data_IF_321488649386
#
_entry.id   IF_321488649386
#
_cell.length_a   1.000
_cell.length_b   1.000
_cell.length_c   1.000
_cell.angle_alpha   90.00
_cell.angle_beta   90.00
_cell.angle_gamma   90.00
#
_symmetry.space_group_name_H-M   'P 1'
#
loop_
_entity.id
_entity.type
_entity.pdbx_description
1 polymer ?
2 non-polymer ?
3 non-polymer ?
4 non-polymer ?
5 non-polymer ?
6 non-polymer ?
7 water ?
#
# COMPACT_ATOMS: atom_id res chain seq x y z
N UNK A 3 -1.73 -5.43 31.17
CA UNK A 3 -2.68 -4.55 30.50
C UNK A 3 -2.05 -3.17 30.25
N UNK A 4 -0.74 -3.12 30.36
CA UNK A 4 0.08 -1.93 30.16
C UNK A 4 1.45 -2.39 29.64
N UNK A 5 1.48 -2.96 28.44
CA UNK A 5 2.62 -3.72 27.95
C UNK A 5 3.81 -2.84 27.61
N UNK A 6 4.99 -3.46 27.57
CA UNK A 6 6.26 -2.78 27.37
C UNK A 6 7.03 -3.38 26.21
N UNK A 7 7.59 -2.51 25.35
CA UNK A 7 8.45 -2.91 24.24
C UNK A 7 9.80 -2.23 24.40
N UNK A 8 10.86 -2.98 24.10
CA UNK A 8 12.23 -2.54 24.31
C UNK A 8 12.97 -2.48 22.97
N UNK A 9 13.93 -1.57 22.89
CA UNK A 9 14.87 -1.52 21.78
C UNK A 9 16.20 -2.06 22.31
N UNK A 10 16.65 -3.19 21.76
CA UNK A 10 17.89 -3.81 22.27
C UNK A 10 19.14 -3.28 21.58
N UNK A 11 19.09 -2.06 21.06
CA UNK A 11 20.26 -1.33 20.57
C UNK A 11 20.53 -0.07 21.37
N UNK A 12 19.49 0.55 21.92
CA UNK A 12 19.60 1.79 22.68
C UNK A 12 19.04 1.66 24.10
N UNK A 13 18.46 0.51 24.45
CA UNK A 13 17.84 0.28 25.75
C UNK A 13 16.64 1.20 26.00
N UNK A 14 16.09 1.78 24.94
CA UNK A 14 14.88 2.59 25.07
C UNK A 14 13.69 1.68 25.35
N UNK A 15 12.83 2.10 26.27
CA UNK A 15 11.62 1.36 26.61
C UNK A 15 10.40 2.26 26.45
N UNK A 16 9.41 1.80 25.69
CA UNK A 16 8.15 2.50 25.52
C UNK A 16 7.02 1.65 26.11
N UNK A 17 5.94 2.34 26.49
CA UNK A 17 4.78 1.72 27.13
C UNK A 17 3.57 1.81 26.22
N UNK A 18 2.95 0.67 25.94
CA UNK A 18 1.81 0.58 25.03
C UNK A 18 0.53 0.36 25.82
N UNK A 19 -0.35 1.35 25.81
CA UNK A 19 -1.73 1.20 26.25
C UNK A 19 -2.72 1.22 25.09
N UNK A 20 -2.27 1.65 23.91
CA UNK A 20 -3.16 1.77 22.75
C UNK A 20 -3.82 0.44 22.41
N UNK A 21 -3.10 -0.67 22.58
CA UNK A 21 -3.63 -1.99 22.21
C UNK A 21 -4.92 -2.32 22.96
N UNK A 22 -5.25 -1.57 24.01
CA UNK A 22 -6.51 -1.75 24.73
C UNK A 22 -7.70 -1.35 23.87
N UNK A 23 -7.55 -0.30 23.08
CA UNK A 23 -8.63 0.12 22.17
C UNK A 23 -8.81 -0.84 21.01
N UNK A 24 -7.94 -1.83 20.87
CA UNK A 24 -7.97 -2.71 19.71
C UNK A 24 -9.23 -3.57 19.68
N UNK A 25 -9.65 -3.89 18.46
CA UNK A 25 -10.94 -4.52 18.24
C UNK A 25 -10.80 -5.84 17.46
N UNK A 26 -10.35 -5.76 16.20
CA UNK A 26 -10.29 -6.94 15.36
C UNK A 26 -9.22 -7.91 15.86
N UNK A 27 -9.17 -9.08 15.23
CA UNK A 27 -8.29 -10.16 15.68
C UNK A 27 -7.09 -10.30 14.73
N UNK A 28 -6.12 -11.11 15.17
CA UNK A 28 -4.78 -11.18 14.60
C UNK A 28 -4.49 -12.47 13.85
N UNK A 29 -5.10 -13.59 14.23
CA UNK A 29 -4.73 -14.89 13.73
C UNK A 29 -3.94 -15.71 14.73
N UNK A 30 -3.28 -15.07 15.70
CA UNK A 30 -2.60 -15.83 16.73
C UNK A 30 -3.58 -16.21 17.84
N UNK A 31 -3.18 -17.23 18.58
CA UNK A 31 -3.84 -17.65 19.81
C UNK A 31 -2.79 -17.66 20.93
N UNK A 32 -3.19 -18.10 22.12
CA UNK A 32 -2.22 -18.30 23.18
C UNK A 32 -1.29 -19.47 22.90
N UNK A 33 -1.63 -20.33 21.94
CA UNK A 33 -0.87 -21.55 21.67
C UNK A 33 -0.26 -21.59 20.27
N UNK A 34 -0.40 -20.55 19.45
CA UNK A 34 0.24 -20.52 18.15
C UNK A 34 0.30 -19.08 17.65
N UNK A 35 1.45 -18.73 17.10
CA UNK A 35 1.68 -17.40 16.54
C UNK A 35 1.68 -17.51 15.02
N UNK A 36 0.86 -16.67 14.39
CA UNK A 36 0.70 -16.59 12.93
C UNK A 36 1.48 -15.43 12.34
N UNK A 37 2.41 -14.85 13.09
CA UNK A 37 3.06 -13.62 12.70
C UNK A 37 3.72 -13.54 11.35
N UNK A 38 3.97 -14.69 10.71
CA UNK A 38 4.60 -14.72 9.39
C UNK A 38 3.69 -15.28 8.30
N UNK A 39 2.40 -15.42 8.58
CA UNK A 39 1.42 -15.73 7.53
C UNK A 39 1.16 -14.48 6.70
N UNK A 40 1.22 -14.62 5.38
CA UNK A 40 1.19 -13.46 4.49
C UNK A 40 -0.17 -12.76 4.50
N UNK A 41 -1.23 -13.50 4.19
CA UNK A 41 -2.59 -12.96 4.11
C UNK A 41 -3.47 -13.72 5.09
N UNK A 42 -3.42 -13.39 6.38
CA UNK A 42 -4.26 -14.12 7.35
C UNK A 42 -5.73 -13.77 7.13
N UNK A 43 -6.61 -14.70 7.54
CA UNK A 43 -8.04 -14.54 7.29
C UNK A 43 -8.62 -13.32 8.00
N UNK A 44 -7.93 -12.77 8.99
CA UNK A 44 -8.35 -11.57 9.68
C UNK A 44 -7.91 -10.30 8.97
N UNK A 45 -7.18 -10.42 7.86
CA UNK A 45 -6.74 -9.30 7.05
C UNK A 45 -7.52 -9.18 5.74
N UNK A 46 -8.56 -9.99 5.56
CA UNK A 46 -9.29 -10.09 4.29
C UNK A 46 -10.77 -9.81 4.52
N UNK A 47 -11.39 -9.12 3.56
CA UNK A 47 -12.81 -8.79 3.63
C UNK A 47 -13.66 -9.74 2.78
N UNK A 52 -18.99 -9.07 3.91
CA UNK A 52 -20.36 -8.64 3.66
C UNK A 52 -21.06 -8.42 5.01
N UNK A 53 -21.62 -7.22 5.20
CA UNK A 53 -22.12 -6.78 6.49
C UNK A 53 -23.61 -6.42 6.41
N UNK A 54 -24.26 -6.41 7.59
CA UNK A 54 -25.68 -6.13 7.77
C UNK A 54 -25.87 -4.82 8.55
N UNK A 55 -27.11 -4.55 8.96
CA UNK A 55 -27.46 -3.27 9.56
C UNK A 55 -27.48 -3.29 11.07
N UNK A 56 -27.58 -4.47 11.69
CA UNK A 56 -27.50 -4.55 13.14
C UNK A 56 -26.10 -4.22 13.64
N UNK A 57 -25.10 -4.85 13.04
CA UNK A 57 -23.72 -4.60 13.46
C UNK A 57 -23.24 -3.22 13.05
N UNK A 58 -23.96 -2.53 12.16
CA UNK A 58 -23.44 -1.29 11.59
C UNK A 58 -23.37 -0.18 12.63
N UNK A 59 -24.42 -0.01 13.42
CA UNK A 59 -24.47 1.17 14.29
C UNK A 59 -23.37 1.19 15.34
N UNK A 60 -23.08 0.10 16.07
CA UNK A 60 -21.91 0.12 16.96
C UNK A 60 -20.62 0.52 16.26
N UNK A 61 -20.40 0.05 15.03
CA UNK A 61 -19.22 0.42 14.28
C UNK A 61 -19.20 1.92 13.96
N UNK A 62 -20.36 2.48 13.61
CA UNK A 62 -20.47 3.91 13.38
C UNK A 62 -20.26 4.69 14.67
N UNK A 63 -20.90 4.23 15.76
CA UNK A 63 -20.75 4.87 17.07
C UNK A 63 -19.29 4.88 17.52
N UNK A 64 -18.61 3.74 17.38
CA UNK A 64 -17.22 3.67 17.80
C UNK A 64 -16.37 4.66 17.01
N UNK A 65 -16.63 4.80 15.71
CA UNK A 65 -15.84 5.71 14.88
C UNK A 65 -16.14 7.17 15.19
N UNK A 66 -17.43 7.53 15.27
CA UNK A 66 -17.80 8.91 15.56
C UNK A 66 -17.29 9.40 16.89
N UNK A 67 -17.16 8.50 17.87
CA UNK A 67 -16.66 8.89 19.19
C UNK A 67 -15.18 9.24 19.16
N UNK A 68 -14.38 8.49 18.39
CA UNK A 68 -12.96 8.82 18.31
C UNK A 68 -12.74 10.07 17.47
N UNK A 69 -13.57 10.29 16.45
CA UNK A 69 -13.47 11.51 15.65
C UNK A 69 -13.70 12.75 16.50
N UNK A 70 -14.80 12.75 17.28
CA UNK A 70 -15.08 13.92 18.10
C UNK A 70 -14.14 14.02 19.29
N UNK A 71 -13.58 12.89 19.74
CA UNK A 71 -12.52 12.94 20.74
C UNK A 71 -11.30 13.68 20.21
N UNK A 72 -11.08 13.64 18.90
CA UNK A 72 -9.87 14.19 18.30
C UNK A 72 -9.96 15.68 17.98
N UNK A 73 -11.15 16.26 18.00
CA UNK A 73 -11.31 17.70 17.84
C UNK A 73 -11.66 18.38 19.16
N UNK A 74 -11.34 17.72 20.28
CA UNK A 74 -11.59 18.24 21.62
C UNK A 74 -13.06 18.67 21.77
N UNK A 75 -13.96 17.83 21.27
CA UNK A 75 -15.40 18.06 21.32
C UNK A 75 -16.12 16.72 21.52
N UNK A 76 -15.63 15.93 22.48
CA UNK A 76 -16.17 14.60 22.73
C UNK A 76 -17.41 14.68 23.62
N UNK A 77 -18.50 14.09 23.15
CA UNK A 77 -19.76 14.06 23.87
C UNK A 77 -20.55 15.35 23.86
N UNK A 78 -20.10 16.36 23.14
CA UNK A 78 -20.76 17.66 23.13
C UNK A 78 -22.06 17.58 22.33
N UNK A 79 -22.65 18.74 22.06
CA UNK A 79 -23.90 18.82 21.31
C UNK A 79 -23.72 18.33 19.88
N UNK A 80 -22.69 18.82 19.20
CA UNK A 80 -22.46 18.41 17.81
C UNK A 80 -22.18 16.92 17.71
N UNK A 81 -21.53 16.34 18.72
CA UNK A 81 -21.33 14.89 18.75
C UNK A 81 -22.65 14.16 18.92
N UNK A 82 -23.40 14.49 19.97
CA UNK A 82 -24.65 13.78 20.26
C UNK A 82 -25.64 13.90 19.11
N UNK A 83 -25.74 15.08 18.48
CA UNK A 83 -26.68 15.24 17.37
C UNK A 83 -26.27 14.40 16.16
N UNK A 84 -24.96 14.32 15.88
CA UNK A 84 -24.49 13.52 14.75
C UNK A 84 -24.61 12.03 15.03
N UNK A 85 -24.47 11.64 16.31
CA UNK A 85 -24.70 10.24 16.68
C UNK A 85 -26.14 9.84 16.41
N UNK A 86 -27.10 10.68 16.80
CA UNK A 86 -28.51 10.44 16.53
C UNK A 86 -28.83 10.55 15.05
N UNK A 87 -28.11 11.41 14.35
CA UNK A 87 -28.36 11.62 12.92
C UNK A 87 -27.95 10.41 12.10
N UNK A 88 -26.78 9.83 12.41
CA UNK A 88 -26.33 8.62 11.72
C UNK A 88 -27.21 7.43 12.11
N UNK A 89 -27.56 7.34 13.40
CA UNK A 89 -28.55 6.37 13.85
C UNK A 89 -29.81 6.46 13.01
N UNK A 90 -30.38 7.66 12.88
CA UNK A 90 -31.57 7.87 12.06
C UNK A 90 -31.35 7.36 10.64
N UNK A 91 -30.21 7.71 10.02
CA UNK A 91 -30.00 7.33 8.63
C UNK A 91 -29.78 5.82 8.48
N UNK A 92 -29.26 5.15 9.51
CA UNK A 92 -29.10 3.70 9.45
C UNK A 92 -30.43 2.97 9.63
N UNK A 93 -31.42 3.58 10.29
CA UNK A 93 -32.77 3.02 10.22
C UNK A 93 -33.34 3.20 8.81
N UNK A 94 -33.27 4.43 8.29
CA UNK A 94 -33.90 4.76 7.02
C UNK A 94 -33.35 3.91 5.88
N UNK A 95 -32.02 3.89 5.72
CA UNK A 95 -31.36 3.28 4.58
C UNK A 95 -30.67 1.95 4.88
N UNK A 96 -30.49 1.62 6.17
CA UNK A 96 -29.64 0.51 6.60
C UNK A 96 -28.18 0.72 6.19
N UNK A 97 -27.82 1.97 5.92
CA UNK A 97 -26.44 2.38 5.72
C UNK A 97 -26.37 3.87 6.02
N UNK A 98 -25.26 4.51 5.67
CA UNK A 98 -25.11 5.95 5.93
C UNK A 98 -23.93 6.49 5.12
N UNK A 99 -23.75 7.80 5.22
CA UNK A 99 -22.78 8.53 4.43
C UNK A 99 -21.91 9.36 5.37
N UNK A 100 -20.61 9.37 5.10
CA UNK A 100 -19.65 10.10 5.91
C UNK A 100 -19.59 11.56 5.49
N UNK A 101 -19.44 12.46 6.46
CA UNK A 101 -19.10 13.83 6.12
C UNK A 101 -17.73 13.88 5.44
N UNK A 102 -17.48 14.97 4.71
CA UNK A 102 -16.17 15.18 4.11
C UNK A 102 -15.07 15.13 5.18
N UNK A 103 -15.25 15.89 6.26
CA UNK A 103 -14.24 15.85 7.33
C UNK A 103 -14.10 14.46 7.95
N UNK A 104 -15.20 13.70 8.01
CA UNK A 104 -15.14 12.34 8.55
C UNK A 104 -14.39 11.40 7.61
N UNK A 105 -14.62 11.53 6.30
CA UNK A 105 -13.87 10.73 5.33
C UNK A 105 -12.37 11.00 5.42
N UNK A 106 -11.96 12.27 5.53
CA UNK A 106 -10.55 12.63 5.60
C UNK A 106 -9.91 12.05 6.85
N UNK A 107 -10.59 12.17 8.00
CA UNK A 107 -10.10 11.61 9.24
C UNK A 107 -9.96 10.09 9.13
N UNK A 108 -11.03 9.40 8.74
CA UNK A 108 -10.97 7.95 8.62
C UNK A 108 -9.89 7.50 7.65
N UNK A 109 -9.77 8.17 6.51
CA UNK A 109 -8.77 7.80 5.53
C UNK A 109 -7.36 7.91 6.10
N UNK A 110 -7.08 9.01 6.80
CA UNK A 110 -5.73 9.23 7.32
C UNK A 110 -5.40 8.24 8.43
N UNK A 111 -6.39 7.88 9.24
CA UNK A 111 -6.17 6.97 10.34
C UNK A 111 -6.12 5.53 9.91
N UNK A 112 -6.73 5.19 8.76
CA UNK A 112 -6.47 3.87 8.19
C UNK A 112 -4.99 3.68 7.92
N UNK A 113 -4.34 4.69 7.36
CA UNK A 113 -2.90 4.62 7.10
C UNK A 113 -2.12 4.61 8.41
N UNK A 114 -2.41 5.57 9.30
CA UNK A 114 -1.81 5.60 10.63
C UNK A 114 -1.80 4.21 11.27
N UNK A 115 -2.93 3.50 11.15
CA UNK A 115 -3.07 2.19 11.78
C UNK A 115 -2.45 1.04 10.99
N UNK A 116 -1.88 1.29 9.82
CA UNK A 116 -1.42 0.22 8.94
C UNK A 116 -0.13 -0.36 9.51
N UNK A 117 -0.20 -1.52 10.16
CA UNK A 117 0.96 -1.92 10.94
C UNK A 117 2.12 -2.43 10.08
N UNK A 118 1.88 -2.84 8.84
CA UNK A 118 2.97 -3.27 7.98
C UNK A 118 3.60 -2.12 7.20
N UNK A 119 3.14 -0.87 7.39
CA UNK A 119 3.68 0.27 6.65
C UNK A 119 4.83 0.93 7.42
N UNK A 120 6.01 0.96 6.81
CA UNK A 120 7.18 1.63 7.40
C UNK A 120 7.19 3.13 7.17
N UNK A 121 6.29 3.67 6.35
CA UNK A 121 6.40 5.08 5.98
C UNK A 121 5.43 6.00 6.70
N UNK A 122 4.86 5.53 7.81
CA UNK A 122 3.70 6.15 8.45
C UNK A 122 3.98 7.46 9.15
N UNK A 123 5.24 7.90 9.24
CA UNK A 123 5.52 9.19 9.85
C UNK A 123 4.80 10.32 9.13
N UNK A 124 4.35 10.08 7.90
CA UNK A 124 3.71 11.08 7.07
C UNK A 124 2.19 10.99 7.10
N UNK A 125 1.64 10.10 7.93
CA UNK A 125 0.23 9.75 7.85
C UNK A 125 -0.69 10.96 7.92
N UNK A 126 -0.29 12.01 8.65
CA UNK A 126 -1.13 13.20 8.77
C UNK A 126 -1.06 14.06 7.51
N UNK A 127 0.02 13.97 6.74
CA UNK A 127 0.15 14.66 5.46
C UNK A 127 -0.29 13.69 4.36
N UNK A 128 -1.61 13.62 4.18
CA UNK A 128 -2.23 12.77 3.17
C UNK A 128 -3.34 13.59 2.51
N UNK A 129 -3.38 13.57 1.19
CA UNK A 129 -4.34 14.37 0.43
C UNK A 129 -5.50 13.47 0.04
N UNK A 130 -6.71 13.84 0.44
CA UNK A 130 -7.86 12.95 0.29
C UNK A 130 -8.73 13.46 -0.85
N UNK A 131 -8.88 12.64 -1.90
CA UNK A 131 -9.75 13.00 -3.02
C UNK A 131 -11.08 12.27 -2.92
N UNK A 132 -12.16 13.03 -2.78
CA UNK A 132 -13.50 12.46 -2.61
C UNK A 132 -14.08 12.18 -3.99
N UNK A 133 -14.09 10.91 -4.39
CA UNK A 133 -14.67 10.46 -5.64
C UNK A 133 -16.03 9.81 -5.46
N UNK A 134 -16.68 10.02 -4.31
CA UNK A 134 -17.91 9.30 -4.05
C UNK A 134 -19.09 9.76 -4.93
N UNK A 135 -18.95 10.79 -5.79
CA UNK A 135 -20.00 11.17 -6.74
C UNK A 135 -19.81 10.53 -8.11
N UNK A 136 -18.77 9.73 -8.28
CA UNK A 136 -18.47 9.03 -9.52
C UNK A 136 -19.48 7.90 -9.77
N UNK A 137 -19.81 7.70 -11.06
CA UNK A 137 -20.82 6.71 -11.48
C UNK A 137 -20.42 5.82 -12.66
N UNK A 138 -19.34 6.13 -13.38
CA UNK A 138 -18.94 5.33 -14.53
C UNK A 138 -17.45 5.03 -14.48
N UNK A 139 -17.06 3.99 -15.22
CA UNK A 139 -15.65 3.72 -15.45
C UNK A 139 -14.90 4.93 -16.00
N UNK A 140 -15.50 5.63 -16.97
CA UNK A 140 -14.82 6.82 -17.51
C UNK A 140 -14.55 7.84 -16.41
N UNK A 141 -15.54 8.09 -15.55
CA UNK A 141 -15.31 8.98 -14.42
C UNK A 141 -14.23 8.47 -13.50
N UNK A 142 -14.21 7.15 -13.25
CA UNK A 142 -13.11 6.56 -12.48
C UNK A 142 -11.77 6.86 -13.14
N UNK A 143 -11.70 6.70 -14.46
CA UNK A 143 -10.45 6.99 -15.16
C UNK A 143 -10.02 8.44 -14.96
N UNK A 144 -10.97 9.36 -15.12
CA UNK A 144 -10.68 10.77 -14.93
C UNK A 144 -10.14 11.03 -13.53
N UNK A 145 -10.80 10.48 -12.51
CA UNK A 145 -10.36 10.68 -11.14
C UNK A 145 -8.96 10.09 -10.91
N UNK A 146 -8.70 8.92 -11.48
CA UNK A 146 -7.40 8.26 -11.31
C UNK A 146 -6.29 9.07 -11.97
N UNK A 147 -6.55 9.61 -13.19
CA UNK A 147 -5.54 10.41 -13.88
C UNK A 147 -5.18 11.66 -13.08
N UNK A 148 -6.19 12.35 -12.55
CA UNK A 148 -5.90 13.51 -11.72
C UNK A 148 -5.14 13.12 -10.45
N UNK A 149 -5.41 11.93 -9.92
CA UNK A 149 -4.64 11.41 -8.80
C UNK A 149 -3.18 11.26 -9.20
N UNK A 150 -2.94 10.52 -10.29
CA UNK A 150 -1.58 10.27 -10.77
C UNK A 150 -0.83 11.58 -10.97
N UNK A 151 -1.43 12.52 -11.69
CA UNK A 151 -0.77 13.81 -11.93
C UNK A 151 -0.46 14.51 -10.62
N UNK A 152 -1.39 14.44 -9.65
CA UNK A 152 -1.24 15.25 -8.45
C UNK A 152 -0.14 14.69 -7.58
N UNK A 153 -0.19 13.38 -7.36
CA UNK A 153 0.77 12.72 -6.48
C UNK A 153 2.17 12.73 -7.10
N UNK A 154 2.26 12.71 -8.43
CA UNK A 154 3.57 12.72 -9.08
C UNK A 154 4.24 14.09 -8.97
N UNK A 155 3.50 15.17 -9.20
CA UNK A 155 3.99 16.53 -8.92
C UNK A 155 5.40 16.74 -9.46
N UNK A 156 5.64 16.26 -10.67
CA UNK A 156 6.90 16.45 -11.38
C UNK A 156 8.08 15.77 -10.70
N UNK A 157 7.84 14.69 -9.95
CA UNK A 157 8.89 14.02 -9.23
C UNK A 157 8.97 14.41 -7.76
N UNK A 158 8.47 15.59 -7.39
CA UNK A 158 8.35 15.95 -5.97
C UNK A 158 7.03 15.36 -5.47
N UNK A 159 7.07 14.05 -5.21
CA UNK A 159 5.86 13.28 -4.98
C UNK A 159 5.13 13.73 -3.72
N UNK A 160 3.83 13.39 -3.67
CA UNK A 160 2.93 13.80 -2.60
C UNK A 160 1.95 12.67 -2.33
N UNK A 161 1.73 12.40 -1.04
CA UNK A 161 0.83 11.32 -0.63
C UNK A 161 -0.61 11.72 -0.95
N UNK A 162 -1.40 10.75 -1.42
CA UNK A 162 -2.79 10.99 -1.77
C UNK A 162 -3.58 9.68 -1.86
N UNK A 163 -4.89 9.81 -1.78
CA UNK A 163 -5.79 8.67 -1.92
C UNK A 163 -7.09 9.15 -2.55
N UNK A 164 -7.66 8.33 -3.44
CA UNK A 164 -8.92 8.69 -4.10
C UNK A 164 -9.95 7.63 -3.72
N UNK A 165 -11.08 8.06 -3.17
CA UNK A 165 -12.05 7.15 -2.57
C UNK A 165 -13.32 7.17 -3.42
N UNK A 166 -13.62 6.04 -4.03
CA UNK A 166 -14.82 5.85 -4.83
C UNK A 166 -15.99 5.43 -3.96
N UNK A 167 -17.22 5.41 -4.50
CA UNK A 167 -18.39 5.18 -3.64
C UNK A 167 -18.31 3.89 -2.83
N UNK A 168 -18.91 3.93 -1.65
CA UNK A 168 -18.82 2.77 -0.78
C UNK A 168 -19.70 1.65 -1.31
N UNK A 169 -19.24 0.43 -1.09
CA UNK A 169 -20.04 -0.76 -1.32
C UNK A 169 -21.41 -0.58 -0.69
N UNK A 170 -22.40 -1.32 -1.19
CA UNK A 170 -23.73 -1.26 -0.60
C UNK A 170 -24.33 -2.65 -0.60
N UNK A 171 -25.08 -2.97 -1.67
CA UNK A 171 -25.56 -4.33 -1.84
C UNK A 171 -24.42 -5.34 -1.91
N UNK A 172 -23.28 -4.94 -2.48
CA UNK A 172 -22.15 -5.81 -2.68
C UNK A 172 -21.97 -6.26 -4.13
N UNK A 173 -23.04 -6.25 -4.93
CA UNK A 173 -22.95 -6.57 -6.35
C UNK A 173 -22.79 -5.33 -7.22
N UNK A 174 -23.06 -4.15 -6.65
CA UNK A 174 -22.74 -2.88 -7.28
C UNK A 174 -21.51 -2.34 -6.54
N UNK A 175 -20.35 -2.81 -6.95
CA UNK A 175 -19.09 -2.50 -6.29
C UNK A 175 -18.16 -1.78 -7.24
N UNK A 176 -17.48 -0.77 -6.73
CA UNK A 176 -16.45 -0.07 -7.49
C UNK A 176 -15.13 -0.74 -7.23
N UNK A 177 -14.43 -1.12 -8.30
CA UNK A 177 -13.20 -1.90 -8.15
C UNK A 177 -12.19 -1.48 -9.22
N UNK A 178 -10.99 -1.11 -8.79
CA UNK A 178 -9.84 -1.08 -9.69
C UNK A 178 -9.25 -2.48 -9.76
N UNK A 179 -9.26 -3.07 -10.96
CA UNK A 179 -8.75 -4.44 -11.11
C UNK A 179 -7.23 -4.52 -11.16
N UNK A 180 -6.52 -3.41 -11.31
CA UNK A 180 -5.07 -3.42 -11.19
C UNK A 180 -4.68 -3.47 -9.72
N UNK A 181 -3.60 -4.20 -9.41
CA UNK A 181 -3.12 -4.22 -8.03
C UNK A 181 -2.37 -2.94 -7.69
N UNK A 182 -1.75 -2.32 -8.68
CA UNK A 182 -1.20 -0.97 -8.63
C UNK A 182 -1.58 -0.24 -9.90
N UNK A 183 -1.79 1.07 -9.80
CA UNK A 183 -2.16 1.88 -10.96
C UNK A 183 -1.13 1.75 -12.08
N UNK A 184 0.15 1.93 -11.76
CA UNK A 184 1.22 1.78 -12.73
C UNK A 184 1.98 0.48 -12.43
N UNK A 185 1.91 -0.46 -13.36
CA UNK A 185 2.68 -1.71 -13.30
C UNK A 185 3.09 -2.09 -14.72
N UNK A 186 4.22 -2.78 -14.82
CA UNK A 186 4.72 -3.30 -16.09
C UNK A 186 4.13 -4.66 -16.41
N UNK A 187 3.91 -4.91 -17.70
CA UNK A 187 3.23 -6.13 -18.13
C UNK A 187 4.13 -7.34 -18.01
N UNK A 188 3.49 -8.50 -17.88
CA UNK A 188 4.20 -9.77 -17.83
C UNK A 188 3.68 -10.76 -18.85
N UNK A 189 4.53 -11.19 -19.76
CA UNK A 189 4.14 -12.16 -20.78
C UNK A 189 5.09 -13.34 -20.73
N UNK A 190 4.52 -14.53 -20.82
CA UNK A 190 5.34 -15.74 -20.92
C UNK A 190 5.72 -15.97 -22.38
N UNK A 191 6.67 -16.88 -22.57
CA UNK A 191 7.31 -17.12 -23.85
C UNK A 191 6.93 -18.50 -24.39
N UNK A 192 7.46 -18.94 -25.54
CA UNK A 192 7.27 -20.35 -25.92
C UNK A 192 7.93 -21.33 -24.96
N UNK A 193 9.22 -21.15 -24.67
CA UNK A 193 9.94 -22.07 -23.81
C UNK A 193 9.47 -22.03 -22.36
N UNK A 194 8.58 -21.09 -22.00
CA UNK A 194 8.09 -20.99 -20.65
C UNK A 194 8.70 -19.88 -19.83
N UNK A 195 9.81 -19.30 -20.27
CA UNK A 195 10.40 -18.15 -19.58
C UNK A 195 9.46 -16.95 -19.64
N UNK A 196 9.80 -15.87 -18.94
CA UNK A 196 8.87 -14.76 -18.77
C UNK A 196 9.54 -13.42 -19.07
N UNK A 197 8.92 -12.65 -19.97
CA UNK A 197 9.32 -11.28 -20.27
C UNK A 197 8.50 -10.30 -19.43
N UNK A 198 9.14 -9.23 -18.99
CA UNK A 198 8.44 -8.22 -18.21
C UNK A 198 8.38 -8.60 -16.75
N UNK A 199 7.22 -8.41 -16.15
CA UNK A 199 7.04 -8.66 -14.72
C UNK A 199 6.29 -9.97 -14.52
N UNK A 200 6.94 -11.04 -14.07
CA UNK A 200 6.25 -12.33 -13.92
C UNK A 200 5.05 -12.31 -12.96
N UNK A 201 4.97 -11.33 -12.05
CA UNK A 201 3.81 -11.24 -11.16
C UNK A 201 2.52 -10.98 -11.94
N UNK A 202 2.55 -10.03 -12.86
CA UNK A 202 1.34 -9.53 -13.52
C UNK A 202 0.94 -10.37 -14.73
N UNK A 203 1.56 -11.53 -14.92
CA UNK A 203 1.35 -12.32 -16.13
C UNK A 203 -0.13 -12.72 -16.26
N UNK A 204 -0.78 -13.06 -15.15
CA UNK A 204 -2.21 -13.38 -15.23
C UNK A 204 -3.03 -12.14 -15.55
N UNK A 205 -2.71 -11.02 -14.91
CA UNK A 205 -3.44 -9.79 -15.21
C UNK A 205 -3.22 -9.35 -16.66
N UNK A 206 -1.98 -9.44 -17.15
CA UNK A 206 -1.70 -9.13 -18.55
C UNK A 206 -2.54 -9.99 -19.49
N UNK A 207 -2.75 -11.26 -19.13
CA UNK A 207 -3.60 -12.13 -19.94
C UNK A 207 -5.03 -11.64 -19.92
N UNK A 208 -5.50 -11.18 -18.76
CA UNK A 208 -6.87 -10.67 -18.66
C UNK A 208 -7.05 -9.42 -19.51
N UNK A 209 -6.08 -8.49 -19.46
CA UNK A 209 -6.19 -7.26 -20.25
C UNK A 209 -6.23 -7.57 -21.75
N UNK A 210 -5.45 -8.55 -22.21
CA UNK A 210 -5.53 -8.93 -23.61
C UNK A 210 -6.82 -9.71 -23.86
N UNK A 211 -7.32 -10.43 -22.85
CA UNK A 211 -8.63 -11.07 -22.97
C UNK A 211 -9.73 -10.05 -23.18
N UNK A 212 -9.59 -8.84 -22.62
CA UNK A 212 -10.52 -7.75 -22.84
C UNK A 212 -10.17 -6.91 -24.06
N UNK A 213 -9.06 -7.19 -24.74
CA UNK A 213 -8.72 -6.53 -25.98
C UNK A 213 -7.49 -5.65 -25.98
N UNK A 214 -6.65 -5.72 -24.96
CA UNK A 214 -5.40 -4.97 -24.98
C UNK A 214 -4.53 -5.48 -26.11
N UNK A 215 -3.93 -4.54 -26.84
CA UNK A 215 -2.98 -4.87 -27.90
C UNK A 215 -1.59 -4.64 -27.32
N UNK A 216 -0.94 -5.72 -26.93
CA UNK A 216 0.28 -5.62 -26.14
C UNK A 216 1.47 -5.27 -27.03
N UNK A 217 2.31 -4.31 -26.64
CA UNK A 217 3.58 -4.11 -27.37
C UNK A 217 4.62 -5.20 -27.09
N UNK A 218 4.29 -6.15 -26.21
CA UNK A 218 5.08 -7.36 -25.93
C UNK A 218 6.57 -7.07 -25.77
N UNK A 219 6.88 -6.24 -24.77
CA UNK A 219 8.23 -5.92 -24.38
C UNK A 219 8.42 -6.15 -22.88
N UNK A 220 9.40 -5.45 -22.32
CA UNK A 220 9.68 -5.60 -20.90
C UNK A 220 8.86 -4.61 -20.09
N UNK A 221 9.26 -3.35 -20.11
CA UNK A 221 8.67 -2.32 -19.25
C UNK A 221 7.52 -1.60 -19.97
N UNK A 222 6.48 -2.38 -20.28
CA UNK A 222 5.28 -1.87 -20.91
C UNK A 222 4.24 -1.58 -19.82
N UNK A 223 3.93 -0.29 -19.64
CA UNK A 223 2.93 0.11 -18.65
C UNK A 223 1.59 -0.54 -18.99
N UNK A 224 1.00 -1.19 -18.00
CA UNK A 224 -0.28 -1.85 -18.18
C UNK A 224 -1.41 -0.83 -18.25
N UNK A 225 -2.50 -1.15 -18.94
CA UNK A 225 -3.67 -0.26 -18.93
C UNK A 225 -4.51 -0.54 -17.70
N UNK A 226 -5.33 0.45 -17.35
CA UNK A 226 -6.26 0.31 -16.23
C UNK A 226 -7.44 -0.57 -16.62
N UNK A 227 -7.93 -1.35 -15.67
CA UNK A 227 -9.19 -2.09 -15.80
C UNK A 227 -10.11 -1.61 -14.70
N UNK A 228 -11.16 -0.88 -15.07
CA UNK A 228 -11.98 -0.16 -14.10
C UNK A 228 -13.41 -0.67 -14.14
N UNK A 229 -13.87 -1.21 -13.01
CA UNK A 229 -15.24 -1.67 -12.83
C UNK A 229 -16.03 -0.62 -12.05
N UNK A 230 -17.18 -0.22 -12.56
CA UNK A 230 -17.97 0.83 -11.93
C UNK A 230 -19.35 0.29 -11.57
N UNK A 231 -19.75 0.53 -10.32
CA UNK A 231 -21.07 0.15 -9.80
C UNK A 231 -21.46 -1.27 -10.22
N UNK A 232 -20.48 -2.18 -10.20
CA UNK A 232 -20.73 -3.58 -10.52
C UNK A 232 -20.76 -3.93 -11.99
N UNK A 233 -20.57 -2.98 -12.90
CA UNK A 233 -20.56 -3.34 -14.31
C UNK A 233 -19.22 -3.97 -14.69
N UNK A 234 -19.21 -4.62 -15.86
CA UNK A 234 -18.00 -5.24 -16.35
C UNK A 234 -16.91 -4.19 -16.56
N UNK A 235 -15.66 -4.47 -16.19
CA UNK A 235 -14.63 -3.43 -16.26
C UNK A 235 -14.20 -3.12 -17.69
N UNK A 236 -13.67 -1.91 -17.87
CA UNK A 236 -13.31 -1.39 -19.18
C UNK A 236 -11.86 -0.91 -19.16
N UNK A 237 -11.21 -1.00 -20.30
CA UNK A 237 -9.79 -0.69 -20.42
C UNK A 237 -9.57 0.79 -20.71
N UNK A 238 -8.60 1.38 -19.99
CA UNK A 238 -8.20 2.75 -20.25
C UNK A 238 -6.68 2.89 -20.12
N UNK A 239 -6.09 3.71 -20.97
CA UNK A 239 -4.64 3.91 -21.02
C UNK A 239 -4.30 5.27 -20.42
N UNK A 240 -3.66 5.27 -19.26
CA UNK A 240 -3.05 6.44 -18.64
C UNK A 240 -2.22 7.17 -19.69
N UNK A 241 -2.43 8.46 -19.92
CA UNK A 241 -1.61 9.16 -20.91
C UNK A 241 -0.15 9.10 -20.52
N UNK A 242 0.72 8.64 -21.42
CA UNK A 242 2.12 8.40 -21.04
C UNK A 242 2.81 9.61 -20.41
N UNK A 243 2.45 10.83 -20.83
CA UNK A 243 3.01 12.02 -20.19
C UNK A 243 2.74 12.03 -18.68
N UNK A 244 1.78 11.24 -18.19
CA UNK A 244 1.48 11.20 -16.76
C UNK A 244 2.24 10.10 -16.02
N UNK A 245 2.76 9.10 -16.73
CA UNK A 245 3.54 8.00 -16.15
C UNK A 245 5.01 8.43 -16.16
N UNK A 246 5.50 8.86 -15.00
CA UNK A 246 6.90 9.26 -14.86
C UNK A 246 7.75 8.02 -14.58
N UNK A 247 8.89 7.93 -15.26
CA UNK A 247 9.78 6.79 -15.13
C UNK A 247 11.22 7.28 -14.93
N UNK A 248 11.99 6.48 -14.19
CA UNK A 248 13.39 6.77 -13.89
C UNK A 248 14.27 5.66 -14.47
N UNK A 249 15.11 5.94 -15.47
CA UNK A 249 16.08 4.91 -15.93
C UNK A 249 17.23 4.77 -14.94
N UNK A 250 17.64 3.52 -14.69
CA UNK A 250 18.57 3.20 -13.62
C UNK A 250 19.99 3.15 -14.18
N UNK A 251 20.81 4.10 -13.75
CA UNK A 251 22.25 4.07 -13.97
C UNK A 251 22.97 3.98 -12.64
N UNK A 252 24.24 3.53 -12.69
CA UNK A 252 25.07 3.43 -11.50
C UNK A 252 26.16 4.50 -11.48
N UNK A 253 26.48 5.07 -10.30
CA UNK A 253 27.49 6.14 -10.25
C UNK A 253 28.94 5.66 -10.33
N UNK A 254 29.16 4.43 -10.80
CA UNK A 254 30.52 3.97 -11.08
C UNK A 254 30.58 3.22 -12.40
N UNK A 255 29.58 2.36 -12.64
CA UNK A 255 29.60 1.38 -13.72
C UNK A 255 28.93 1.96 -14.97
N UNK A 256 29.76 2.36 -15.95
CA UNK A 256 29.25 2.79 -17.25
C UNK A 256 28.66 1.64 -18.07
N UNK A 257 28.62 0.42 -17.54
CA UNK A 257 27.89 -0.66 -18.16
C UNK A 257 26.50 -0.82 -17.55
N UNK A 258 26.15 0.03 -16.60
CA UNK A 258 24.85 -0.07 -15.95
C UNK A 258 23.73 0.48 -16.81
N UNK A 259 23.99 1.51 -17.63
CA UNK A 259 22.99 1.92 -18.60
C UNK A 259 22.69 0.78 -19.57
N UNK A 260 23.73 0.00 -19.92
CA UNK A 260 23.57 -1.09 -20.87
C UNK A 260 22.62 -2.15 -20.34
N UNK A 261 22.49 -2.25 -19.01
CA UNK A 261 21.47 -3.11 -18.43
C UNK A 261 20.08 -2.67 -18.89
N UNK A 262 19.87 -1.37 -19.03
CA UNK A 262 18.62 -0.86 -19.57
C UNK A 262 17.46 -1.11 -18.62
N UNK A 263 17.62 -0.68 -17.37
CA UNK A 263 16.61 -0.84 -16.34
C UNK A 263 15.98 0.51 -16.03
N UNK A 264 14.66 0.49 -15.79
CA UNK A 264 13.91 1.69 -15.45
C UNK A 264 12.73 1.26 -14.59
N UNK A 265 12.23 2.19 -13.78
CA UNK A 265 11.12 1.89 -12.90
C UNK A 265 10.26 3.14 -12.75
N UNK A 266 8.96 2.93 -12.59
CA UNK A 266 8.04 4.04 -12.43
C UNK A 266 8.19 4.69 -11.06
N UNK A 267 8.01 6.00 -11.03
CA UNK A 267 8.28 6.77 -9.83
C UNK A 267 7.21 6.65 -8.75
N UNK A 268 6.00 6.20 -9.12
CA UNK A 268 4.83 6.33 -8.23
C UNK A 268 4.31 4.98 -7.77
N UNK A 269 4.49 4.63 -6.49
CA UNK A 269 3.83 3.42 -5.98
C UNK A 269 2.42 3.78 -5.55
N UNK A 270 1.44 3.06 -6.10
CA UNK A 270 0.04 3.46 -5.99
C UNK A 270 -0.76 2.16 -5.92
N UNK A 271 -1.09 1.74 -4.71
CA UNK A 271 -1.79 0.48 -4.48
C UNK A 271 -3.28 0.72 -4.66
N UNK A 272 -3.94 -0.14 -5.43
CA UNK A 272 -5.33 0.11 -5.83
C UNK A 272 -6.33 -0.99 -5.48
N UNK A 273 -5.89 -2.14 -4.96
CA UNK A 273 -6.72 -3.33 -4.96
C UNK A 273 -7.33 -3.66 -3.61
N UNK A 274 -7.14 -2.79 -2.63
CA UNK A 274 -7.46 -3.11 -1.25
C UNK A 274 -8.65 -2.32 -0.76
N UNK A 275 -9.09 -2.62 0.46
CA UNK A 275 -10.35 -2.12 0.97
C UNK A 275 -10.08 -1.12 2.08
N UNK A 276 -10.73 0.04 2.01
CA UNK A 276 -10.72 1.01 3.10
C UNK A 276 -11.97 0.82 3.95
N UNK A 277 -11.80 0.62 5.25
CA UNK A 277 -12.90 0.42 6.19
C UNK A 277 -12.97 1.61 7.13
N UNK A 278 -14.11 2.30 7.13
CA UNK A 278 -14.36 3.45 7.99
C UNK A 278 -15.74 3.27 8.60
N UNK A 279 -15.83 3.44 9.93
CA UNK A 279 -17.11 3.45 10.61
C UNK A 279 -18.03 2.27 10.34
N UNK A 280 -17.52 1.22 9.71
CA UNK A 280 -18.35 0.11 9.28
C UNK A 280 -18.62 0.09 7.79
N UNK A 281 -18.35 1.19 7.10
CA UNK A 281 -18.54 1.28 5.66
C UNK A 281 -17.31 0.74 4.94
N UNK A 282 -17.56 0.10 3.80
CA UNK A 282 -16.51 -0.56 3.04
C UNK A 282 -16.34 0.13 1.69
N UNK A 283 -15.15 0.68 1.46
CA UNK A 283 -14.78 1.34 0.21
C UNK A 283 -13.90 0.38 -0.59
N UNK A 284 -14.52 -0.32 -1.54
CA UNK A 284 -13.85 -1.39 -2.29
C UNK A 284 -12.85 -0.85 -3.30
N UNK A 285 -12.86 0.45 -3.58
CA UNK A 285 -11.89 1.03 -4.49
C UNK A 285 -11.43 2.35 -3.89
N UNK A 286 -10.15 2.42 -3.55
CA UNK A 286 -9.55 3.49 -2.78
C UNK A 286 -8.05 3.62 -3.05
N UNK A 287 -7.61 3.73 -4.31
CA UNK A 287 -6.16 3.70 -4.60
C UNK A 287 -5.42 4.77 -3.81
N UNK A 288 -4.24 4.43 -3.33
CA UNK A 288 -3.44 5.36 -2.53
C UNK A 288 -1.98 5.31 -2.98
N UNK A 289 -1.33 6.48 -2.96
CA UNK A 289 0.05 6.55 -3.40
C UNK A 289 0.90 7.37 -2.44
N UNK A 290 2.19 7.02 -2.38
CA UNK A 290 3.21 7.80 -1.72
C UNK A 290 4.47 7.87 -2.56
N UNK A 291 5.61 7.45 -2.02
CA UNK A 291 6.86 7.40 -2.76
C UNK A 291 7.60 6.12 -2.38
N UNK A 292 8.55 5.72 -3.22
CA UNK A 292 9.20 4.43 -3.06
C UNK A 292 10.30 4.48 -2.00
N UNK A 293 10.40 3.42 -1.21
CA UNK A 293 11.63 3.11 -0.50
C UNK A 293 12.49 2.26 -1.43
N UNK A 294 13.81 2.53 -1.43
CA UNK A 294 14.68 1.96 -2.44
C UNK A 294 14.53 0.46 -2.56
N UNK A 295 14.52 -0.23 -1.40
CA UNK A 295 14.57 -1.70 -1.40
C UNK A 295 13.37 -2.32 -2.10
N UNK A 296 12.21 -1.65 -2.09
CA UNK A 296 11.05 -2.25 -2.75
C UNK A 296 11.32 -2.50 -4.23
N UNK A 297 12.15 -1.67 -4.85
CA UNK A 297 12.51 -1.81 -6.27
C UNK A 297 13.76 -2.65 -6.47
N UNK A 298 14.84 -2.23 -5.81
CA UNK A 298 16.15 -2.79 -6.03
C UNK A 298 16.40 -4.09 -5.32
N UNK A 299 15.52 -4.50 -4.43
CA UNK A 299 15.63 -5.80 -3.75
C UNK A 299 14.53 -6.75 -4.21
N UNK A 300 13.28 -6.35 -3.99
CA UNK A 300 12.11 -7.19 -4.27
C UNK A 300 11.79 -7.21 -5.77
N UNK A 301 11.51 -6.03 -6.35
CA UNK A 301 11.14 -5.96 -7.77
C UNK A 301 12.25 -6.54 -8.66
N UNK A 302 13.48 -6.13 -8.42
CA UNK A 302 14.56 -6.49 -9.32
C UNK A 302 15.16 -7.88 -9.03
N UNK A 303 15.16 -8.33 -7.78
CA UNK A 303 15.98 -9.48 -7.39
C UNK A 303 15.21 -10.65 -6.78
N UNK A 304 13.90 -10.53 -6.55
CA UNK A 304 13.11 -11.72 -6.24
C UNK A 304 13.27 -12.74 -7.36
N UNK A 305 13.32 -14.02 -6.96
CA UNK A 305 13.50 -15.10 -7.93
C UNK A 305 12.39 -15.14 -8.96
N UNK A 306 11.16 -14.87 -8.54
CA UNK A 306 9.99 -14.89 -9.41
C UNK A 306 9.53 -13.49 -9.78
N UNK A 307 10.39 -12.49 -9.65
CA UNK A 307 10.12 -11.20 -10.28
C UNK A 307 11.13 -10.98 -11.40
N UNK A 308 11.88 -9.87 -11.38
CA UNK A 308 12.72 -9.57 -12.54
C UNK A 308 14.00 -10.40 -12.58
N UNK A 309 14.54 -10.81 -11.44
CA UNK A 309 15.59 -11.83 -11.37
C UNK A 309 16.85 -11.39 -12.13
N UNK A 310 17.42 -10.26 -11.70
CA UNK A 310 18.59 -9.70 -12.38
C UNK A 310 19.91 -9.98 -11.67
N UNK A 311 19.90 -10.54 -10.45
CA UNK A 311 21.15 -10.86 -9.76
C UNK A 311 22.06 -11.71 -10.64
N UNK A 312 21.46 -12.59 -11.44
CA UNK A 312 22.20 -13.34 -12.47
C UNK A 312 23.11 -12.44 -13.29
N UNK A 313 22.56 -11.35 -13.84
CA UNK A 313 23.29 -10.58 -14.84
C UNK A 313 24.18 -9.53 -14.20
N UNK A 314 23.75 -8.93 -13.10
CA UNK A 314 24.61 -7.94 -12.43
C UNK A 314 25.87 -8.60 -11.90
N UNK A 315 25.78 -9.86 -11.49
CA UNK A 315 26.98 -10.57 -11.03
C UNK A 315 27.94 -10.81 -12.19
N UNK A 316 27.40 -10.99 -13.40
CA UNK A 316 28.27 -11.26 -14.54
C UNK A 316 29.15 -10.06 -14.87
N UNK A 317 28.53 -8.91 -15.15
CA UNK A 317 29.28 -7.73 -15.54
C UNK A 317 30.24 -7.27 -14.43
N UNK A 318 29.91 -7.54 -13.17
CA UNK A 318 30.84 -7.22 -12.10
C UNK A 318 32.03 -8.18 -12.07
N UNK A 319 31.99 -9.24 -12.88
CA UNK A 319 32.97 -10.32 -12.84
C UNK A 319 33.10 -10.86 -11.42
N UNK A 320 32.10 -11.58 -10.96
CA UNK A 320 32.05 -12.09 -9.59
C UNK A 320 32.23 -13.60 -9.58
N UNK A 321 32.66 -14.10 -8.41
CA UNK A 321 32.87 -15.53 -8.18
C UNK A 321 31.50 -16.19 -8.11
N UNK A 322 30.94 -16.49 -9.29
CA UNK A 322 29.61 -17.10 -9.37
C UNK A 322 29.64 -18.61 -9.26
N UNK A 323 30.82 -19.22 -9.18
CA UNK A 323 30.89 -20.67 -9.01
C UNK A 323 30.24 -21.09 -7.70
N UNK A 324 30.79 -20.63 -6.59
CA UNK A 324 30.41 -21.10 -5.26
C UNK A 324 29.40 -20.15 -4.63
N UNK A 325 28.48 -20.71 -3.84
CA UNK A 325 27.46 -19.90 -3.19
C UNK A 325 28.04 -19.04 -2.07
N UNK A 326 29.01 -19.59 -1.31
CA UNK A 326 29.64 -18.94 -0.17
C UNK A 326 30.56 -17.78 -0.57
N UNK A 327 30.63 -17.42 -1.85
CA UNK A 327 31.33 -16.21 -2.21
C UNK A 327 30.52 -14.95 -1.96
N UNK A 328 29.23 -15.10 -1.63
CA UNK A 328 28.30 -13.97 -1.44
C UNK A 328 28.25 -13.06 -2.66
N UNK A 329 28.41 -13.63 -3.85
CA UNK A 329 28.23 -12.84 -5.05
C UNK A 329 26.82 -12.29 -5.15
N UNK A 330 25.82 -13.01 -4.61
CA UNK A 330 24.45 -12.50 -4.65
C UNK A 330 24.29 -11.25 -3.79
N UNK A 331 24.85 -11.28 -2.57
CA UNK A 331 24.80 -10.11 -1.70
C UNK A 331 25.53 -8.92 -2.33
N UNK A 332 26.59 -9.19 -3.08
CA UNK A 332 27.41 -8.10 -3.59
C UNK A 332 26.72 -7.40 -4.74
N UNK A 333 26.13 -8.16 -5.67
CA UNK A 333 25.35 -7.52 -6.73
C UNK A 333 24.08 -6.87 -6.20
N UNK A 334 23.57 -7.32 -5.05
CA UNK A 334 22.34 -6.71 -4.53
C UNK A 334 22.59 -5.31 -3.98
N UNK A 335 23.73 -5.09 -3.32
CA UNK A 335 24.03 -3.75 -2.80
C UNK A 335 24.28 -2.76 -3.95
N UNK A 336 24.93 -3.20 -5.04
CA UNK A 336 25.16 -2.29 -6.18
C UNK A 336 23.85 -1.87 -6.83
N UNK A 337 22.91 -2.81 -6.97
CA UNK A 337 21.62 -2.47 -7.57
C UNK A 337 20.92 -1.38 -6.77
N UNK A 338 20.99 -1.45 -5.45
CA UNK A 338 20.30 -0.48 -4.62
C UNK A 338 21.03 0.87 -4.53
N UNK A 339 22.36 0.87 -4.64
CA UNK A 339 23.06 2.15 -4.77
C UNK A 339 22.62 2.83 -6.05
N UNK A 340 22.31 2.03 -7.07
CA UNK A 340 21.91 2.47 -8.40
C UNK A 340 20.49 3.02 -8.44
N UNK A 341 19.53 2.29 -7.88
CA UNK A 341 18.15 2.79 -7.86
C UNK A 341 18.11 4.15 -7.19
N UNK A 342 18.65 4.22 -5.97
CA UNK A 342 18.70 5.47 -5.22
C UNK A 342 19.32 6.59 -6.04
N UNK A 343 20.57 6.40 -6.47
CA UNK A 343 21.24 7.39 -7.32
C UNK A 343 20.37 7.83 -8.49
N UNK A 344 19.82 6.87 -9.25
CA UNK A 344 19.07 7.22 -10.46
C UNK A 344 17.86 8.07 -10.15
N UNK A 345 17.10 7.69 -9.11
CA UNK A 345 15.95 8.50 -8.72
C UNK A 345 16.39 9.87 -8.23
N UNK A 346 17.46 9.92 -7.42
CA UNK A 346 17.89 11.17 -6.81
C UNK A 346 18.43 12.15 -7.85
N UNK A 347 19.09 11.65 -8.90
CA UNK A 347 19.60 12.51 -9.97
C UNK A 347 18.49 13.05 -10.87
N UNK A 348 17.26 12.57 -10.73
CA UNK A 348 16.11 13.06 -11.48
C UNK A 348 15.13 13.83 -10.61
N UNK A 349 15.55 14.21 -9.40
CA UNK A 349 14.71 14.94 -8.44
C UNK A 349 13.40 14.19 -8.12
N UNK A 350 13.35 12.89 -8.41
CA UNK A 350 12.18 12.07 -8.12
C UNK A 350 12.30 11.52 -6.71
N UNK A 351 11.26 11.74 -5.91
CA UNK A 351 11.30 11.42 -4.49
C UNK A 351 11.52 9.93 -4.28
N UNK A 352 12.56 9.59 -3.51
CA UNK A 352 12.81 8.22 -3.03
C UNK A 352 13.49 8.33 -1.68
N UNK A 353 13.45 7.23 -0.90
CA UNK A 353 14.00 7.19 0.44
C UNK A 353 14.77 5.87 0.59
N UNK A 354 15.98 5.95 1.16
CA UNK A 354 16.74 4.73 1.37
C UNK A 354 16.23 4.03 2.62
N UNK A 355 16.47 2.72 2.68
CA UNK A 355 15.91 1.92 3.77
C UNK A 355 16.46 2.30 5.15
N UNK A 356 17.59 3.02 5.21
CA UNK A 356 18.14 3.46 6.48
C UNK A 356 17.43 4.68 7.03
N UNK A 357 17.25 5.72 6.21
CA UNK A 357 16.53 6.90 6.67
C UNK A 357 15.07 6.59 6.93
N UNK A 358 14.46 5.74 6.09
CA UNK A 358 13.07 5.36 6.33
C UNK A 358 12.90 4.62 7.66
N UNK A 359 13.84 3.72 7.99
CA UNK A 359 13.67 2.99 9.23
C UNK A 359 13.99 3.85 10.44
N UNK A 360 14.96 4.75 10.35
CA UNK A 360 15.20 5.65 11.47
C UNK A 360 13.98 6.49 11.74
N UNK A 361 13.39 7.04 10.67
CA UNK A 361 12.20 7.87 10.82
C UNK A 361 11.04 7.09 11.43
N UNK A 362 10.96 5.79 11.16
CA UNK A 362 9.90 4.99 11.75
C UNK A 362 10.07 4.87 13.26
N UNK A 363 11.32 4.73 13.73
CA UNK A 363 11.59 4.72 15.16
C UNK A 363 11.17 6.05 15.77
N UNK A 364 11.59 7.15 15.16
CA UNK A 364 11.12 8.48 15.53
C UNK A 364 9.60 8.53 15.57
N UNK A 365 8.95 7.98 14.53
CA UNK A 365 7.49 7.97 14.50
C UNK A 365 6.92 7.15 15.64
N UNK A 366 7.51 5.99 15.90
CA UNK A 366 7.05 5.15 17.00
C UNK A 366 7.10 5.91 18.32
N UNK A 367 8.19 6.65 18.56
CA UNK A 367 8.33 7.45 19.76
C UNK A 367 7.15 8.40 19.93
N UNK A 368 6.80 9.11 18.87
CA UNK A 368 5.70 10.08 18.94
C UNK A 368 4.37 9.39 19.17
N UNK A 369 4.19 8.19 18.61
CA UNK A 369 2.91 7.51 18.73
C UNK A 369 2.72 6.92 20.13
N UNK A 370 3.81 6.50 20.78
CA UNK A 370 3.70 6.05 22.16
C UNK A 370 3.45 7.21 23.12
N UNK A 371 3.81 8.43 22.72
CA UNK A 371 3.62 9.60 23.59
C UNK A 371 2.19 10.13 23.48
N UNK A 372 1.86 10.70 22.33
CA UNK A 372 0.58 11.37 22.12
C UNK A 372 -0.53 10.41 21.71
N UNK A 373 -0.33 9.09 21.83
CA UNK A 373 -1.37 8.15 21.46
C UNK A 373 -1.33 6.89 22.32
N UNK A 374 -0.21 6.64 22.97
CA UNK A 374 -0.05 5.51 23.85
C UNK A 374 0.38 4.21 23.20
N UNK A 375 0.86 4.26 21.96
CA UNK A 375 1.27 3.05 21.28
C UNK A 375 1.34 3.26 19.78
N UNK A 376 1.62 2.17 19.07
CA UNK A 376 1.75 2.16 17.62
C UNK A 376 1.84 0.73 17.11
N UNK A 377 0.77 0.17 16.55
CA UNK A 377 0.83 -1.20 16.02
C UNK A 377 1.89 -1.32 14.94
N UNK A 378 2.72 -2.35 15.04
CA UNK A 378 3.78 -2.52 14.05
C UNK A 378 4.06 -4.01 13.83
N UNK A 379 4.26 -4.37 12.56
CA UNK A 379 4.51 -5.76 12.15
C UNK A 379 6.00 -5.86 11.80
N UNK A 380 6.79 -6.35 12.75
CA UNK A 380 8.23 -6.52 12.54
C UNK A 380 8.53 -7.27 11.24
N UNK A 381 7.77 -8.31 10.95
CA UNK A 381 8.04 -9.13 9.76
C UNK A 381 8.07 -8.27 8.50
N UNK A 382 7.23 -7.24 8.43
CA UNK A 382 7.12 -6.34 7.25
C UNK A 382 7.89 -5.04 7.38
N UNK A 383 8.10 -4.53 8.61
CA UNK A 383 8.84 -3.28 8.80
C UNK A 383 10.32 -3.47 8.50
N UNK A 384 10.95 -4.55 9.01
CA UNK A 384 12.39 -4.70 8.76
C UNK A 384 12.64 -4.75 7.26
N UNK A 385 13.63 -4.01 6.74
CA UNK A 385 13.85 -4.03 5.29
C UNK A 385 14.39 -5.35 4.82
N UNK A 386 14.18 -5.69 3.55
CA UNK A 386 14.56 -7.01 3.01
C UNK A 386 16.04 -7.17 2.70
N UNK A 387 16.89 -6.24 3.13
CA UNK A 387 18.34 -6.39 3.06
C UNK A 387 18.93 -5.65 4.24
N UNK A 388 20.09 -6.11 4.71
CA UNK A 388 20.82 -5.37 5.75
C UNK A 388 20.01 -5.20 7.03
N UNK A 389 19.04 -6.09 7.25
CA UNK A 389 18.17 -6.07 8.42
C UNK A 389 18.75 -5.45 9.70
N UNK A 390 19.86 -5.99 10.19
CA UNK A 390 20.31 -5.64 11.54
C UNK A 390 21.21 -4.42 11.58
N UNK A 391 21.58 -3.83 10.43
CA UNK A 391 22.23 -2.52 10.46
C UNK A 391 21.22 -1.38 10.42
N UNK A 392 19.93 -1.68 10.50
CA UNK A 392 18.88 -0.69 10.56
C UNK A 392 18.20 -0.74 11.93
N UNK A 393 17.80 0.41 12.48
CA UNK A 393 17.34 0.43 13.87
C UNK A 393 16.03 -0.29 14.11
N UNK A 394 15.27 -0.65 13.07
CA UNK A 394 14.03 -1.39 13.31
C UNK A 394 14.28 -2.88 13.62
N UNK A 395 15.41 -3.45 13.17
CA UNK A 395 15.70 -4.86 13.51
C UNK A 395 15.67 -5.08 15.00
N UNK A 396 16.10 -4.10 15.79
CA UNK A 396 16.38 -4.25 17.20
C UNK A 396 15.24 -3.70 18.07
N UNK A 397 14.11 -3.36 17.47
CA UNK A 397 12.99 -2.76 18.16
C UNK A 397 11.90 -3.81 18.30
N UNK A 398 11.52 -4.13 19.54
CA UNK A 398 10.33 -4.93 19.77
C UNK A 398 9.10 -4.16 19.30
N UNK A 399 8.12 -4.87 18.73
CA UNK A 399 6.93 -4.24 18.16
C UNK A 399 5.71 -5.07 18.50
N UNK A 400 4.67 -4.41 19.00
CA UNK A 400 3.37 -5.01 19.26
C UNK A 400 2.49 -4.84 18.02
N UNK A 401 1.96 -5.93 17.51
CA UNK A 401 1.04 -5.89 16.38
C UNK A 401 -0.39 -6.08 16.89
N UNK A 402 -1.30 -5.22 16.42
CA UNK A 402 -2.72 -5.34 16.75
C UNK A 402 -3.51 -4.50 15.74
N UNK A 403 -4.79 -4.83 15.64
CA UNK A 403 -5.63 -4.31 14.56
C UNK A 403 -6.51 -3.19 15.12
N UNK A 404 -6.22 -1.96 14.73
CA UNK A 404 -7.12 -0.86 15.03
C UNK A 404 -7.89 -0.49 13.77
N UNK A 405 -9.05 0.14 13.97
CA UNK A 405 -9.83 0.64 12.86
C UNK A 405 -10.03 2.15 13.03
N UNK A 406 -10.20 2.91 11.94
CA UNK A 406 -10.23 2.62 10.50
C UNK A 406 -9.00 1.89 9.97
N UNK A 407 -9.15 1.07 8.93
CA UNK A 407 -8.04 0.28 8.44
C UNK A 407 -8.16 -0.03 6.95
N UNK A 408 -7.02 -0.44 6.39
CA UNK A 408 -6.93 -1.03 5.06
C UNK A 408 -6.91 -2.55 5.17
N UNK A 409 -7.76 -3.21 4.39
CA UNK A 409 -7.88 -4.64 4.39
C UNK A 409 -7.65 -5.19 2.99
N UNK A 410 -7.12 -6.39 2.93
CA UNK A 410 -7.03 -7.13 1.68
C UNK A 410 -8.42 -7.57 1.28
N UNK A 411 -8.61 -7.77 -0.01
CA UNK A 411 -9.88 -8.24 -0.53
C UNK A 411 -9.58 -9.15 -1.69
N UNK A 412 -10.47 -10.11 -1.97
CA UNK A 412 -10.24 -11.03 -3.09
C UNK A 412 -10.23 -10.29 -4.43
N UNK A 413 -9.57 -10.91 -5.40
CA UNK A 413 -9.53 -10.34 -6.73
C UNK A 413 -10.91 -10.41 -7.37
N UNK A 414 -11.27 -9.38 -8.15
CA UNK A 414 -12.66 -9.33 -8.66
C UNK A 414 -12.97 -10.38 -9.71
N UNK A 415 -11.98 -10.89 -10.44
CA UNK A 415 -12.29 -11.88 -11.47
C UNK A 415 -12.60 -13.26 -10.90
N UNK A 416 -12.39 -13.46 -9.60
CA UNK A 416 -12.78 -14.70 -8.93
C UNK A 416 -14.16 -14.59 -8.29
N UNK A 417 -14.78 -13.43 -8.37
CA UNK A 417 -16.01 -13.08 -7.68
C UNK A 417 -17.04 -12.39 -8.58
N UNK A 418 -16.59 -11.54 -9.51
CA UNK A 418 -17.51 -10.78 -10.36
C UNK A 418 -18.43 -11.70 -11.14
N UNK A 419 -19.73 -11.60 -10.87
CA UNK A 419 -20.73 -12.31 -11.66
C UNK A 419 -20.75 -11.67 -13.05
N UNK A 420 -20.16 -12.35 -14.01
CA UNK A 420 -19.80 -11.76 -15.30
C UNK A 420 -21.04 -11.57 -16.19
N UNK A 421 -20.80 -11.12 -17.42
CA UNK A 421 -21.82 -11.03 -18.47
C UNK A 421 -21.21 -10.77 -19.86
X LIG B 1 3.03 -1.18 3.22
X LIG B 1 6.39 2.26 2.45
X LIG B 1 2.72 5.53 1.90
X LIG B 1 -0.44 2.24 3.54
X LIG B 1 4.26 -0.58 2.96
X LIG B 1 5.53 -1.25 2.77
X LIG B 1 6.47 -0.32 2.54
X LIG B 1 5.83 1.00 2.60
X LIG B 1 7.96 -0.63 2.28
X LIG B 1 5.73 -2.77 2.77
X LIG B 1 5.01 -3.25 1.50
X LIG B 1 5.87 -4.16 0.67
X LIG B 1 7.06 -4.38 1.03
X LIG B 1 5.35 -4.67 -0.34
X LIG B 1 5.69 3.44 2.25
X LIG B 1 6.25 4.75 1.96
X LIG B 1 5.26 5.64 1.83
X LIG B 1 3.99 4.95 2.00
X LIG B 1 7.75 5.12 1.83
X LIG B 1 5.49 7.14 1.52
X LIG B 1 4.57 8.09 1.80
X LIG B 1 1.52 4.92 2.24
X LIG B 1 0.19 5.49 2.10
X LIG B 1 -0.68 4.56 2.54
X LIG B 1 0.08 3.39 2.99
X LIG B 1 -0.13 6.90 1.48
X LIG B 1 -2.22 4.57 2.65
X LIG B 1 -2.91 5.71 2.67
X LIG B 1 0.19 1.01 3.52
X LIG B 1 -0.43 -0.29 3.66
X LIG B 1 0.53 -1.26 3.58
X LIG B 1 1.79 -0.56 3.36
X LIG B 1 -1.94 -0.48 3.89
X LIG B 1 0.39 -2.81 3.65
X LIG B 1 -0.28 -3.31 4.91
X LIG B 1 -0.71 -4.76 4.76
X LIG B 1 -1.76 -5.10 5.34
X LIG B 1 -0.03 -5.57 4.06
X LIG B 1 4.49 0.78 2.86
X LIG B 1 4.30 3.61 2.26
X LIG B 1 1.42 3.66 2.80
X LIG B 1 1.54 0.80 3.34
X LIG B 1 2.99 2.19 3.26
X LIG C 1 7.78 -7.78 4.26
X LIG C 1 7.53 -6.86 3.29
X LIG C 1 7.82 -5.54 3.49
X LIG C 1 7.04 -7.26 2.10
X LIG C 1 6.75 -8.55 1.84
X LIG C 1 6.27 -8.89 0.72
X LIG C 1 6.96 -9.49 2.83
X LIG C 1 7.50 -9.09 4.05
X LIG C 1 6.67 -10.78 2.61
X LIG C 1 7.70 -10.00 5.04
X LIG C 1 6.45 -11.63 3.80
X LIG C 1 7.56 -11.42 4.81
X LIG C 1 6.34 -13.11 3.44
X LIG C 1 7.47 -13.40 2.62
X LIG C 1 6.29 -14.00 4.70
X LIG C 1 6.42 -15.48 4.35
X LIG C 1 5.09 -13.81 5.47
X LIG D 1 5.31 2.54 -0.87
X LIG D 1 4.24 3.44 -0.91
X LIG D 1 2.95 2.93 -0.99
X LIG D 1 2.74 1.55 -1.00
X LIG D 1 3.85 0.71 -0.97
X LIG D 1 1.75 3.87 -1.05
X LIG D 1 3.65 -0.79 -0.99
X LIG D 1 1.77 -2.16 -0.30
X LIG D 1 0.47 -2.20 0.19
X LIG D 1 -0.27 -3.37 0.09
X LIG D 1 0.30 -4.51 -0.48
X LIG D 1 1.61 -4.45 -0.96
X LIG D 1 2.33 -3.28 -0.87
X LIG D 1 2.24 -5.67 -1.57
X LIG D 1 1.33 -6.88 -1.46
X LIG D 1 3.34 -7.89 -2.39
X LIG D 1 4.11 -9.18 -2.44
X LIG D 1 3.41 -10.29 -2.69
X LIG D 1 2.21 -10.41 -2.14
X LIG D 1 1.32 -9.20 -2.06
X LIG D 1 -0.09 -1.10 0.74
X LIG D 1 -1.53 -3.42 0.54
X LIG D 1 5.09 1.22 -0.90
X LIG D 1 6.60 2.95 -0.79
X LIG D 1 2.15 -8.10 -1.53
X LIG D 1 2.50 -1.01 -0.20
X LIG E 1 9.93 9.06 5.26
X LIG E 1 9.02 8.50 5.91
X LIG E 1 10.81 8.41 4.66
X LIG E 1 9.90 10.56 5.12
X LIG F 1 1.78 -13.90 17.19
#
# INVERSE_FOLDING_TARGET
CPRFLKVKNWETDVVLTDTLHLKSTLETGCTEHICMGSIMLPSQHTRKPEDVATKDQLFPLAKEFLDQYYSSIKRFGSKAHMDRLEEVNKEIESTSTYQLKDTELIYGAKHAWRNASRCVGRIQWSKLQVFDARDCTTAHGMFNYICNHVKYATNKGNLRSAITIFPQRTDGKHDFRVWNSQLIRYAGYKQPDGSTLGDPANVQFTEICIQQGWKAPRGRFDVLPLLLQANGNDPELFQIPPELVLEVPIRHPKFDWFKDLGLKWYGLPAVSNMLLEIGGLEFSACPFSGWYMGTEIGVRDYCDNSRYNILEEVAKKMDLDMRKTSSLWKDQALVEINIAVLYSFQSDKVTIVDHHSATESFIKHMENEYRCRGGCPADWVWIVPPMSGSITPVFHQEMLNYRLTPSFEYQPDPWNTHVWKG
HEM CHA CHB CHC CHD C1A C2A C3A C4A CMA CAA CBA CGA O1A O2A C1B C2B C3B C4B CMB CAB CBB C1C C2C C3C C4C CMC CAC CBC C1D C2D C3D C4D CMD CAD CBD CGD O1D O2D NA NB NC ND FE
H4B N1 C2 N2 N3 C4 O4 C4A C8A N5 N8 C6 C7 C9 O9 C10 C11 O10
A1CN6 C02 C03 C04 C05 C06 C07 C08 C11 C12 C13 C14 C15 C16 C17 C18 C22 C23 C24 C25 C26 F12 F13 N01 N02 N21 O09
ACT C O OXT CH3
ZN ZN
#
